data_IF_944564314051
#
_entry.id   IF_944564314051
#
_cell.length_a   1.000
_cell.length_b   1.000
_cell.length_c   1.000
_cell.angle_alpha   90.00
_cell.angle_beta   90.00
_cell.angle_gamma   90.00
#
_symmetry.space_group_name_H-M   'P 1'
#
loop_
_entity.id
_entity.type
_entity.pdbx_description
1 polymer ?
#
# COMPACT_ATOMS: atom_id res chain seq x y z
N UNK A 1 29.41 -18.03 0.85
CA UNK A 1 28.71 -16.69 1.63
C UNK A 1 27.22 -16.14 0.69
N UNK A 2 27.90 -16.14 -1.16
CA UNK A 2 26.81 -15.63 -1.90
C UNK A 2 25.04 -16.67 -1.93
N UNK A 3 25.38 -18.06 -1.02
CA UNK A 3 24.00 -18.93 -1.12
C UNK A 3 23.52 -18.65 0.18
N UNK A 4 24.35 -18.47 1.06
CA UNK A 4 23.69 -18.00 2.25
C UNK A 4 22.96 -16.34 2.74
N UNK A 5 23.73 -15.32 1.82
CA UNK A 5 22.96 -14.22 1.51
C UNK A 5 21.97 -14.23 0.68
N UNK A 6 21.76 -15.24 -0.20
CA UNK A 6 20.46 -15.20 -0.64
C UNK A 6 19.58 -16.38 -0.35
N UNK A 7 19.58 -16.94 0.56
CA UNK A 7 18.45 -17.57 1.51
C UNK A 7 17.91 -16.58 2.60
N UNK A 8 19.28 -15.63 3.15
CA UNK A 8 18.19 -14.61 4.27
C UNK A 8 17.84 -13.98 3.34
N UNK A 9 17.58 -13.58 1.73
CA UNK A 9 16.70 -12.46 1.30
C UNK A 9 16.06 -13.11 0.56
N UNK A 10 15.91 -14.61 0.78
CA UNK A 10 14.44 -15.47 0.39
C UNK A 10 13.66 -15.11 1.65
N UNK A 11 14.37 -15.13 2.99
CA UNK A 11 13.03 -15.48 3.89
C UNK A 11 12.73 -14.01 4.40
N UNK A 12 13.43 -13.04 3.80
CA UNK A 12 13.10 -11.46 4.11
C UNK A 12 12.18 -10.95 3.10
N UNK A 13 12.12 -11.45 1.78
CA UNK A 13 11.07 -11.04 0.49
C UNK A 13 10.00 -11.94 1.32
N UNK A 14 10.29 -13.32 1.22
CA UNK A 14 8.81 -13.99 2.21
C UNK A 14 8.28 -13.59 3.29
N UNK A 15 9.02 -12.90 4.18
CA UNK A 15 8.05 -12.53 5.02
C UNK A 15 7.38 -11.04 4.83
N UNK A 16 7.87 -10.37 4.12
CA UNK A 16 7.67 -8.78 3.51
C UNK A 16 6.10 -9.30 2.43
N UNK A 17 6.26 -10.84 1.97
CA UNK A 17 4.86 -10.81 1.17
C UNK A 17 3.92 -11.53 1.70
N UNK A 18 4.20 -11.77 3.06
CA UNK A 18 3.47 -12.41 3.59
C UNK A 18 2.61 -11.52 4.71
N UNK A 19 3.78 -10.33 5.17
CA UNK A 19 2.51 -9.43 5.09
C UNK A 19 1.80 -8.52 4.66
N UNK A 20 1.71 -8.37 3.62
CA UNK A 20 0.94 -7.84 2.48
C UNK A 20 -0.11 -8.61 2.14
N UNK A 21 0.34 -9.73 2.05
CA UNK A 21 -1.00 -10.83 1.54
C UNK A 21 -1.65 -10.80 2.86
N UNK A 22 -1.42 -10.62 4.26
CA UNK A 22 -2.28 -11.29 5.33
C UNK A 22 -3.31 -9.73 5.36
N UNK A 23 -2.93 -8.54 5.12
CA UNK A 23 -3.45 -7.09 5.23
C UNK A 23 -4.58 -7.53 3.90
N UNK A 24 -3.94 -7.62 2.86
CA UNK A 24 -5.01 -7.54 1.44
C UNK A 24 -6.29 -8.88 1.38
N UNK A 25 -5.56 -9.66 1.99
CA UNK A 25 -6.69 -11.34 1.34
C UNK A 25 -7.79 -10.57 3.25
N UNK A 26 -7.24 -9.98 4.37
CA UNK A 26 -8.09 -9.72 5.29
C UNK A 26 -9.32 -8.87 4.88
N UNK A 27 -8.30 -7.34 3.70
CA UNK A 27 -9.80 -6.82 2.98
C UNK A 27 -10.28 -7.39 2.25
N UNK A 28 -10.38 -8.76 2.04
CA UNK A 28 -10.66 -8.92 0.48
C UNK A 28 -10.15 -8.51 -0.83
N UNK A 29 -9.09 -8.30 -0.95
CA UNK A 29 -8.36 -7.76 -2.33
C UNK A 29 -7.58 -9.02 -2.72
N UNK A 30 -7.62 -9.33 -4.34
CA UNK A 30 -7.21 -10.55 -5.26
C UNK A 30 -5.80 -9.48 -5.71
N UNK A 31 -4.47 -9.64 -5.17
CA UNK A 31 -3.53 -9.40 -5.64
C UNK A 31 -3.46 -9.30 -7.21
N UNK A 32 -3.73 -10.61 -7.46
CA UNK A 32 -3.15 -10.78 -8.92
C UNK A 32 -4.28 -9.80 -9.97
N UNK A 33 -4.83 -9.35 -9.72
CA UNK A 33 -5.86 -8.30 -10.63
C UNK A 33 -5.67 -7.08 -10.30
N UNK A 34 -5.16 -6.29 -11.09
CA UNK A 34 -4.78 -4.45 -11.25
C UNK A 34 -4.74 -3.71 -10.12
N UNK A 35 -3.50 -4.25 -9.54
CA UNK A 35 -2.57 -3.67 -8.58
C UNK A 35 -0.92 -3.79 -8.67
N UNK A 36 -0.85 -2.24 -8.52
CA UNK A 36 0.52 -1.52 -8.22
C UNK A 36 1.06 -1.77 -7.28
N UNK A 37 2.57 -2.33 -6.63
CA UNK A 37 3.33 -2.43 -5.68
C UNK A 37 4.34 -0.96 -5.71
N UNK A 38 3.45 -0.37 -4.56
CA UNK A 38 4.57 0.93 -4.56
C UNK A 38 5.75 0.98 -3.26
N UNK A 39 6.65 0.56 -3.86
CA UNK A 39 8.18 0.96 -2.98
C UNK A 39 8.59 2.42 -2.12
N UNK A 40 8.99 1.86 -0.97
CA UNK A 40 9.56 3.41 -0.89
C UNK A 40 10.01 3.04 0.78
N UNK A 41 11.17 4.14 0.69
CA UNK A 41 12.35 3.55 1.97
C UNK A 41 13.58 3.18 1.45
N UNK A 42 14.54 3.48 1.83
CA UNK A 42 15.80 3.30 1.05
C UNK A 42 16.55 2.05 0.92
N UNK A 43 15.85 1.07 1.49
CA UNK A 43 16.49 -0.59 1.02
C UNK A 43 15.44 -0.78 -0.12
N UNK A 44 14.21 -0.17 0.10
CA UNK A 44 13.00 -0.77 -0.75
C UNK A 44 13.01 -1.18 -2.27
N UNK A 45 13.80 -0.49 -3.06
CA UNK A 45 14.11 -0.41 -3.95
C UNK A 45 14.70 -1.66 -4.50
N UNK A 46 15.44 -2.25 -3.32
CA UNK A 46 16.91 -3.51 -3.77
C UNK A 46 15.67 -4.77 -3.14
N UNK A 47 14.56 -4.83 -3.12
CA UNK A 47 14.09 -6.19 -2.79
C UNK A 47 12.43 -6.29 -3.60
N UNK A 48 12.18 -4.38 -4.12
CA UNK A 48 10.80 -4.56 -4.47
C UNK A 48 10.34 -5.67 -5.61
N UNK A 49 11.32 -6.33 -6.47
CA UNK A 49 10.73 -6.96 -7.68
C UNK A 49 10.74 -8.37 -7.06
N UNK A 50 11.73 -8.71 -6.51
CA UNK A 50 11.53 -9.90 -5.67
C UNK A 50 9.97 -10.25 -4.81
N UNK A 51 9.82 -8.95 -4.01
CA UNK A 51 8.64 -8.80 -3.33
C UNK A 51 7.46 -9.14 -4.49
N UNK A 52 7.35 -8.41 -5.82
CA UNK A 52 6.12 -8.46 -6.59
C UNK A 52 6.14 -9.72 -7.19
N UNK A 53 7.40 -10.05 -7.51
CA UNK A 53 7.53 -11.43 -8.11
C UNK A 53 6.65 -12.74 -6.97
N UNK A 54 6.99 -12.41 -5.76
CA UNK A 54 6.01 -13.52 -4.68
C UNK A 54 4.94 -13.55 -4.04
N UNK A 55 4.50 -12.07 -4.74
CA UNK A 55 2.96 -11.68 -5.01
C UNK A 55 2.50 -11.68 -5.94
N UNK A 56 3.05 -11.70 -7.42
CA UNK A 56 1.84 -11.84 -8.85
C UNK A 56 1.69 -10.71 -9.15
N UNK A 57 2.23 -9.76 -8.70
CA UNK A 57 2.08 -8.45 -8.96
C UNK A 57 3.60 -7.92 -10.42
N UNK A 58 2.64 -6.81 -11.51
CA UNK A 58 3.55 -7.34 -12.61
C UNK A 58 3.89 -5.92 -12.93
N UNK A 59 4.00 -4.59 -12.08
CA UNK A 59 3.86 -3.18 -12.10
C UNK A 59 4.30 -2.97 -10.69
N UNK A 60 5.61 -2.03 -10.73
CA UNK A 60 5.90 -1.45 -9.18
C UNK A 60 6.34 0.37 -9.89
N UNK A 61 5.79 1.02 -8.90
CA UNK A 61 6.19 2.32 -8.94
C UNK A 61 6.79 2.72 -7.89
N UNK A 62 8.14 3.85 -7.86
CA UNK A 62 8.96 4.29 -7.02
C UNK A 62 9.72 5.55 -7.06
N UNK A 63 8.56 6.12 -6.52
CA UNK A 63 8.50 8.08 -6.20
C UNK A 63 10.34 8.44 -6.44
N UNK A 64 10.32 9.54 -6.60
CA UNK A 64 11.62 10.19 -7.10
C UNK A 64 12.31 10.31 -5.83
N UNK A 65 11.28 10.68 -4.65
CA UNK A 65 11.58 10.80 -3.32
C UNK A 65 11.40 9.51 -2.48
N UNK A 66 11.24 8.66 -2.91
CA UNK A 66 11.18 6.77 -2.70
C UNK A 66 11.77 6.54 -0.95
N UNK A 67 13.21 7.15 -0.74
CA UNK A 67 13.96 6.86 0.41
C UNK A 67 13.57 8.04 1.79
N UNK A 68 12.66 8.69 0.96
CA UNK A 68 12.09 9.42 2.13
C UNK A 68 10.58 9.92 1.66
N UNK A 69 10.27 8.96 1.23
CA UNK A 69 8.61 9.48 1.34
C UNK A 69 7.82 9.82 2.12
N UNK A 70 7.81 8.94 3.64
CA UNK A 70 7.46 9.23 4.78
C UNK A 70 7.49 10.90 5.25
N UNK A 71 8.90 10.94 5.27
CA UNK A 71 9.02 12.75 5.49
C UNK A 71 8.52 13.66 4.34
N UNK A 72 8.58 13.59 3.34
CA UNK A 72 7.74 14.28 2.35
C UNK A 72 6.34 14.32 2.54
N UNK A 73 5.88 13.28 2.90
CA UNK A 73 4.49 12.97 3.13
C UNK A 73 3.84 13.53 4.24
N UNK A 74 4.84 13.61 4.88
CA UNK A 74 4.22 14.80 6.37
C UNK A 74 4.29 16.10 6.48
N UNK A 75 5.31 16.14 5.49
CA UNK A 75 5.68 17.59 4.78
C UNK A 75 3.94 18.31 3.95
N UNK A 76 3.74 17.36 3.08
CA UNK A 76 2.51 17.76 2.83
C UNK A 76 1.11 17.25 3.06
N UNK A 77 0.87 16.78 4.79
CA UNK A 77 -0.01 16.78 5.74
C UNK A 77 -0.27 17.90 6.03
N UNK A 78 -1.84 18.11 5.58
CA UNK A 78 -2.73 18.80 6.37
C UNK A 78 -2.85 18.33 7.61
N UNK A 79 -3.38 20.18 8.44
CA UNK A 79 -3.86 19.52 10.26
C UNK A 79 -5.03 19.03 10.11
N UNK A 80 -5.03 17.34 10.91
CA UNK A 80 -6.10 17.00 10.99
C UNK A 80 -6.38 16.65 12.84
N UNK A 81 -7.55 16.59 12.97
CA UNK A 81 -8.32 16.06 14.35
C UNK A 81 -9.03 15.07 14.10
N UNK A 82 -8.73 13.99 15.13
CA UNK A 82 -9.90 12.93 14.49
C UNK A 82 -10.21 12.68 16.11
N UNK A 83 -11.18 12.30 16.50
CA UNK A 83 -12.06 11.95 17.40
C UNK A 83 -12.95 10.61 16.93
N UNK A 84 -13.10 9.80 18.29
CA UNK A 84 -13.97 8.29 18.14
C UNK A 84 -14.63 8.36 19.26
N UNK A 85 -15.26 7.45 18.74
CA UNK A 85 -16.45 7.29 20.00
C UNK A 85 -17.37 5.50 19.94
N UNK A 86 -17.11 4.59 20.66
CA UNK A 86 -17.40 3.73 21.03
C UNK A 86 -19.33 3.62 21.40
N UNK A 87 -20.03 3.34 20.63
CA UNK A 87 -21.51 3.42 20.54
C UNK A 87 -22.22 2.14 20.94
N UNK A 88 -21.76 1.08 20.39
CA UNK A 88 -22.73 -0.32 20.36
C UNK A 88 -24.16 -0.39 20.20
N UNK A 89 -24.58 0.86 19.11
CA UNK A 89 -26.27 1.12 18.48
C UNK A 89 -26.33 0.03 17.25
N UNK A 90 -27.42 -0.60 17.84
CA UNK A 90 -27.99 -1.52 16.70
C UNK A 90 -28.25 -0.61 15.25
N UNK A 91 -28.16 -0.90 14.59
CA UNK A 91 -28.07 -0.55 13.20
C UNK A 91 -29.86 -0.70 12.58
N UNK A 92 -30.44 0.50 12.97
CA UNK A 92 -31.95 0.32 12.31
C UNK A 92 -32.35 2.36 12.24
N UNK A 93 -33.32 2.45 12.06
CA UNK A 93 -33.79 3.67 11.73
C UNK A 93 -33.77 4.43 12.72
N UNK A 94 -33.88 4.01 14.22
CA UNK A 94 -33.60 5.46 14.82
C UNK A 94 -32.32 5.67 15.44
N UNK A 95 -31.62 4.87 15.12
CA UNK A 95 -29.90 5.26 14.87
C UNK A 95 -29.43 6.49 14.38
N UNK A 96 -30.45 7.01 13.87
CA UNK A 96 -30.04 7.86 12.51
C UNK A 96 -29.99 9.49 13.75
N UNK A 97 -30.41 9.58 14.44
CA UNK A 97 -30.59 10.71 15.46
C UNK A 97 -29.06 11.06 16.26
N UNK A 98 -29.23 9.71 16.92
CA UNK A 98 -27.85 9.18 17.70
C UNK A 98 -26.77 9.36 17.05
N UNK A 99 -26.69 8.94 15.72
CA UNK A 99 -25.59 9.20 14.97
C UNK A 99 -25.31 11.04 14.82
N UNK A 100 -25.76 11.51 14.31
CA UNK A 100 -25.80 13.02 14.11
C UNK A 100 -25.88 13.73 14.82
N UNK A 101 -26.28 13.42 16.06
CA UNK A 101 -25.87 14.26 17.30
C UNK A 101 -24.27 13.82 17.89
N UNK A 102 -23.71 12.69 17.63
CA UNK A 102 -22.68 12.02 17.83
C UNK A 102 -21.66 12.41 16.74
N UNK A 103 -21.92 12.89 15.64
CA UNK A 103 -21.00 13.46 14.61
C UNK A 103 -20.51 14.51 15.08
N UNK A 104 -21.55 15.34 15.25
CA UNK A 104 -21.75 16.86 15.92
C UNK A 104 -20.94 16.89 16.86
N UNK A 105 -20.65 16.55 18.07
CA UNK A 105 -20.34 16.93 19.32
C UNK A 105 -18.76 16.22 18.76
N UNK A 106 -18.53 15.16 18.04
CA UNK A 106 -17.25 15.01 17.86
C UNK A 106 -16.32 15.74 16.78
N UNK A 107 -17.48 16.35 16.05
CA UNK A 107 -16.87 17.52 15.45
C UNK A 107 -16.09 18.91 16.03
N UNK A 108 -17.10 19.20 17.14
CA UNK A 108 -16.95 20.32 17.86
C UNK A 108 -15.37 20.15 18.75
N UNK A 109 -15.73 18.71 18.83
CA UNK A 109 -14.37 18.36 20.38
C UNK A 109 -13.02 18.41 19.27
N UNK A 110 -13.17 17.88 17.60
CA UNK A 110 -11.97 17.91 17.15
C UNK A 110 -11.27 19.35 16.76
N UNK A 111 -12.50 20.15 16.13
CA UNK A 111 -12.18 21.89 15.89
C UNK A 111 -11.20 22.29 16.56
N UNK A 112 -11.26 22.09 17.90
CA UNK A 112 -10.57 23.18 19.28
C UNK A 112 -9.09 22.88 19.00
N UNK A 113 -8.82 21.38 18.12
CA UNK A 113 -6.97 20.97 18.14
C UNK A 113 -6.51 21.80 16.67
N UNK A 114 -7.46 22.69 15.73
CA UNK A 114 -7.20 22.97 14.60
C UNK A 114 -7.39 24.87 14.31
N UNK A 115 -6.66 25.17 13.71
CA UNK A 115 -6.76 26.44 13.78
C UNK A 115 -8.22 27.26 13.82
N UNK A 116 -8.61 28.46 14.37
CA UNK A 116 -10.02 28.86 14.75
C UNK A 116 -10.62 29.34 13.46
N UNK A 117 -9.97 29.89 13.15
CA UNK A 117 -10.49 30.07 11.54
C UNK A 117 -10.37 29.48 9.91
N UNK A 118 -9.63 28.14 10.68
CA UNK A 118 -9.92 27.64 9.19
C UNK A 118 -11.10 26.78 8.76
N UNK A 119 -10.86 26.77 7.11
CA UNK A 119 -11.91 26.09 7.04
C UNK A 119 -11.49 24.67 6.83
N UNK A 120 -12.84 23.92 7.28
CA UNK A 120 -12.24 22.27 7.41
C UNK A 120 -13.12 21.48 6.21
N UNK A 121 -12.75 19.72 6.05
CA UNK A 121 -13.47 19.09 5.26
C UNK A 121 -13.38 17.79 6.83
N UNK A 122 -15.09 17.31 6.54
CA UNK A 122 -15.04 16.64 7.52
C UNK A 122 -15.01 15.31 6.72
N UNK A 123 -14.24 14.32 7.09
CA UNK A 123 -14.88 12.76 7.10
C UNK A 123 -15.45 12.28 8.22
N UNK A 124 -16.66 11.26 8.51
CA UNK A 124 -17.15 10.62 9.29
C UNK A 124 -17.29 8.82 8.51
N UNK A 125 -16.46 8.23 9.30
CA UNK A 125 -16.70 7.07 9.59
C UNK A 125 -17.40 5.71 10.52
N UNK A 126 -18.33 4.88 10.01
CA UNK A 126 -18.53 4.03 10.80
C UNK A 126 -18.39 2.35 10.88
N UNK A 127 -17.74 1.77 11.88
CA UNK A 127 -17.22 0.77 12.26
C UNK A 127 -18.33 -0.11 12.62
N UNK A 128 -19.34 -1.20 11.82
CA UNK A 128 -19.78 -2.03 11.37
C UNK A 128 -19.76 -3.17 11.51
N UNK A 129 -20.75 -3.76 12.16
CA UNK A 129 -20.60 -5.23 12.24
C UNK A 129 -21.11 -6.30 12.72
N UNK A 130 -21.55 -7.38 12.33
CA UNK A 130 -22.21 -8.54 13.12
C UNK A 130 -22.44 -8.14 14.64
N UNK A 131 -23.47 -8.81 15.10
CA UNK A 131 -23.89 -8.42 16.58
C UNK A 131 -23.23 -9.66 17.45
N UNK A 132 -23.01 -10.61 17.09
CA UNK A 132 -22.00 -11.64 17.40
C UNK A 132 -20.68 -12.27 16.72
N UNK A 133 -20.09 -11.26 16.51
CA UNK A 133 -18.53 -11.03 15.66
C UNK A 133 -18.08 -9.60 16.14
N UNK A 134 -16.60 -9.49 15.90
CA UNK A 134 -15.69 -8.40 16.70
C UNK A 134 -15.35 -7.89 15.30
N UNK A 135 -15.60 -8.79 14.14
CA UNK A 135 -15.05 -8.17 12.43
C UNK A 135 -15.81 -6.97 12.71
N UNK A 136 -15.44 -5.95 12.44
CA UNK A 136 -16.16 -4.37 12.00
C UNK A 136 -15.67 -4.01 11.00
N UNK A 137 -16.34 -3.25 10.20
CA UNK A 137 -16.40 -3.27 8.53
C UNK A 137 -16.01 -1.26 8.56
N UNK A 138 -15.32 -1.19 7.93
CA UNK A 138 -15.18 0.60 8.07
C UNK A 138 -16.28 1.13 6.71
N UNK A 139 -16.76 2.35 7.16
CA UNK A 139 -18.02 2.13 6.24
C UNK A 139 -18.67 4.21 6.09
N UNK A 140 -18.57 4.69 5.34
CA UNK A 140 -18.49 6.17 5.01
C UNK A 140 -20.15 6.13 6.14
N UNK A 141 -20.48 7.40 6.54
CA UNK A 141 -21.74 7.69 7.57
C UNK A 141 -22.71 7.76 5.76
N UNK A 142 -23.96 7.05 6.28
CA UNK A 142 -24.70 7.42 5.29
C UNK A 142 -25.94 6.95 6.09
N UNK A 143 -27.36 7.37 5.56
CA UNK A 143 -28.72 6.97 6.01
C UNK A 143 -28.30 5.00 6.50
N UNK A 144 -29.34 4.86 7.48
CA UNK A 144 -28.97 3.46 7.92
C UNK A 144 -29.29 2.54 7.06
N UNK A 145 -30.40 3.00 6.43
CA UNK A 145 -30.48 1.55 4.65
C UNK A 145 -29.15 1.59 3.88
N UNK A 146 -28.76 2.56 3.58
CA UNK A 146 -27.34 2.50 2.93
C UNK A 146 -26.48 1.87 3.83
N UNK A 147 -26.03 1.91 4.66
CA UNK A 147 -24.73 1.63 5.84
C UNK A 147 -24.95 -0.05 5.54
N UNK A 148 -26.50 -0.25 5.74
CA UNK A 148 -26.40 -1.86 5.60
C UNK A 148 -26.55 -2.47 4.54
N UNK A 149 -27.01 -1.76 3.01
CA UNK A 149 -26.51 -2.33 1.97
C UNK A 149 -25.52 -2.42 1.38
N UNK A 150 -24.29 -1.32 2.25
CA UNK A 150 -22.98 -1.31 1.98
C UNK A 150 -21.74 -2.28 2.56
N UNK A 151 -22.45 -1.95 3.53
CA UNK A 151 -22.32 -3.14 4.79
C UNK A 151 -22.13 -4.96 4.03
N UNK A 152 -23.78 -4.83 4.07
CA UNK A 152 -23.92 -6.43 2.64
C UNK A 152 -22.63 -6.72 1.70
N UNK A 153 -22.50 -5.53 0.45
CA UNK A 153 -22.09 -6.08 -0.21
C UNK A 153 -20.08 -6.29 0.36
N UNK A 154 -19.74 -4.89 1.18
CA UNK A 154 -18.43 -5.58 1.64
C UNK A 154 -18.35 -6.77 2.39
N UNK A 155 -19.24 -7.37 3.37
CA UNK A 155 -19.16 -8.38 3.80
C UNK A 155 -19.37 -9.37 2.94
N UNK A 156 -20.00 -9.65 1.71
CA UNK A 156 -19.77 -10.61 0.65
C UNK A 156 -18.53 -10.23 -0.08
N UNK A 157 -17.99 -9.59 -0.48
CA UNK A 157 -16.79 -9.74 -0.91
C UNK A 157 -15.67 -10.21 -0.08
N UNK A 158 -15.39 -9.76 1.36
CA UNK A 158 -14.53 -10.23 2.03
C UNK A 158 -14.53 -11.75 2.84
N UNK A 159 -16.18 -11.89 3.06
CA UNK A 159 -16.26 -13.50 3.29
C UNK A 159 -17.27 -14.35 2.33
N UNK A 160 -17.33 -13.96 1.42
CA UNK A 160 -18.29 -15.05 0.66
C UNK A 160 -19.52 -15.05 0.19
N UNK A 161 -19.82 -14.69 1.47
CA UNK A 161 -21.39 -15.35 2.08
C UNK A 161 -22.18 -13.85 2.08
N UNK A 162 -23.54 -14.09 2.19
CA UNK A 162 -24.34 -12.79 2.48
C UNK A 162 -24.40 -12.82 4.45
N UNK A 163 -24.65 -11.70 4.79
CA UNK A 163 -24.70 -11.76 6.57
C UNK A 163 -26.21 -11.63 6.48
N UNK A 164 -26.12 -11.94 8.03
CA UNK A 164 -27.49 -11.93 8.34
C UNK A 164 -27.50 -10.19 9.08
N UNK A 165 -29.20 -9.98 9.51
CA UNK A 165 -29.75 -8.38 9.35
C UNK A 165 -29.44 -7.80 10.95
N UNK A 166 -28.33 -8.72 11.60
CA UNK A 166 -28.86 -8.08 13.00
C UNK A 166 -26.91 -7.31 12.82
N UNK A 167 -27.06 -6.36 12.26
CA UNK A 167 -25.65 -5.21 12.54
C UNK A 167 -26.22 -3.90 13.76
N UNK A 168 -24.92 -3.56 13.76
CA UNK A 168 -24.34 -2.84 15.23
C UNK A 168 -23.55 -1.70 14.76
N UNK A 169 -23.37 -0.57 15.01
CA UNK A 169 -22.20 0.52 14.67
C UNK A 169 -21.42 0.52 16.08
N UNK A 170 -20.57 -0.42 15.57
CA UNK A 170 -19.94 -0.37 17.09
C UNK A 170 -18.99 0.85 18.06
N UNK A 171 -18.21 1.71 16.66
CA UNK A 171 -17.72 2.77 16.93
C UNK A 171 -18.08 3.88 15.49
N UNK A 172 -17.92 5.30 16.00
CA UNK A 172 -18.12 6.32 14.75
C UNK A 172 -16.73 7.36 15.07
N UNK A 173 -15.95 7.07 13.98
CA UNK A 173 -14.85 8.31 13.69
C UNK A 173 -15.28 9.55 13.37
N UNK A 174 -14.77 10.34 13.44
CA UNK A 174 -15.10 11.76 12.67
C UNK A 174 -13.44 12.09 12.87
N UNK A 175 -12.79 13.19 11.67
CA UNK A 175 -11.62 13.18 11.11
C UNK A 175 -12.33 14.62 10.15
N UNK A 176 -11.77 15.73 10.85
CA UNK A 176 -11.71 17.47 10.78
C UNK A 176 -10.22 17.46 9.80
N UNK A 177 -10.21 17.57 8.56
CA UNK A 177 -8.73 18.29 8.19
C UNK A 177 -9.08 19.75 7.62
N UNK A 178 -7.73 20.39 7.97
CA UNK A 178 -7.77 21.86 7.51
C UNK A 178 -7.76 22.04 5.94
N UNK A 179 -8.83 22.77 5.14
CA UNK A 179 -9.06 23.02 3.84
C UNK A 179 -7.22 23.75 3.31
N UNK A 180 -6.62 23.30 2.62
CA UNK A 180 -5.53 24.29 2.07
C UNK A 180 -4.82 23.86 0.52
N UNK A 181 -4.43 24.55 -0.07
CA UNK A 181 -3.80 24.16 -1.24
C UNK A 181 -2.84 22.70 -0.95
N UNK A 182 -2.72 22.02 -1.61
CA UNK A 182 -1.77 21.10 -1.15
C UNK A 182 -0.20 21.63 -1.74
N UNK A 183 0.53 21.47 -0.99
CA UNK A 183 1.79 22.40 -1.31
C UNK A 183 2.26 21.71 -3.10
N UNK A 184 2.64 22.55 -4.01
CA UNK A 184 2.92 22.14 -4.98
C UNK A 184 3.86 20.95 -5.22
N UNK A 185 3.36 19.78 -5.95
CA UNK A 185 4.92 18.95 -6.20
C UNK A 185 5.86 19.29 -6.41
N UNK A 186 7.05 18.69 -5.84
CA UNK A 186 8.57 19.19 -6.32
C UNK A 186 8.59 19.12 -7.67
N UNK A 187 8.99 19.70 -8.88
CA UNK A 187 9.27 19.66 -9.63
C UNK A 187 10.52 18.62 -10.15
N UNK A 188 9.86 17.63 -10.80
CA UNK A 188 11.09 16.68 -10.90
C UNK A 188 12.76 17.59 -11.29
N UNK A 189 13.75 17.04 -10.71
CA UNK A 189 15.00 17.40 -11.08
C UNK A 189 15.01 16.99 -12.17
N UNK A 190 16.22 18.33 -13.07
CA UNK A 190 16.56 18.22 -14.73
C UNK A 190 17.75 17.13 -14.75
N UNK A 191 17.15 16.42 -15.64
CA UNK A 191 18.61 15.22 -15.81
C UNK A 191 19.57 16.11 -16.30
N UNK A 192 20.75 15.29 -15.46
CA UNK A 192 21.85 15.66 -15.85
C UNK A 192 22.38 15.28 -17.30
N UNK A 193 23.64 15.44 -17.33
CA UNK A 193 24.19 14.97 -19.26
C UNK A 193 23.95 13.24 -19.12
N UNK A 194 23.54 12.99 -19.93
CA UNK A 194 24.03 11.66 -19.77
C UNK A 194 25.21 11.04 -20.39
N UNK A 195 25.68 10.03 -19.14
CA UNK A 195 26.81 9.38 -18.78
C UNK A 195 26.73 8.23 -18.96
N UNK A 196 27.64 7.25 -20.05
CA UNK A 196 27.59 5.80 -20.21
C UNK A 196 27.49 5.09 -18.18
N UNK A 197 27.02 4.10 -18.46
CA UNK A 197 26.78 3.59 -16.66
C UNK A 197 28.08 2.69 -16.92
N UNK A 198 28.43 2.61 -16.08
CA UNK A 198 29.37 2.28 -15.31
C UNK A 198 29.40 0.65 -14.70
N UNK A 199 30.20 -0.41 -15.31
CA UNK A 199 30.05 -2.00 -15.25
C UNK A 199 30.44 -1.93 -13.97
N UNK A 200 29.98 -3.08 -12.96
CA UNK A 200 29.93 -3.05 -11.47
C UNK A 200 29.34 -5.27 -11.38
N UNK A 201 29.86 -5.94 -10.93
CA UNK A 201 29.45 -7.38 -10.76
C UNK A 201 28.37 -7.15 -9.67
N UNK A 202 27.82 -7.77 -9.84
CA UNK A 202 26.62 -8.49 -8.73
C UNK A 202 26.20 -9.61 -9.29
N UNK A 203 25.67 -9.88 -7.62
CA UNK A 203 25.26 -11.40 -7.63
C UNK A 203 23.89 -11.43 -7.34
N UNK A 204 22.82 -11.97 -8.77
CA UNK A 204 21.44 -11.80 -9.09
C UNK A 204 20.41 -13.03 -9.35
N UNK A 205 19.65 -13.34 -9.02
CA UNK A 205 19.09 -14.86 -9.55
C UNK A 205 20.14 -16.01 -9.64
N UNK A 206 20.90 -15.97 -8.63
CA UNK A 206 21.34 -17.49 -7.90
C UNK A 206 22.91 -17.30 -9.02
N UNK A 207 23.51 -16.26 -9.24
CA UNK A 207 24.38 -16.19 -10.32
C UNK A 207 25.19 -14.89 -10.22
N UNK A 208 26.43 -14.62 -10.62
CA UNK A 208 27.14 -13.71 -10.98
C UNK A 208 26.61 -12.59 -12.09
N UNK A 209 26.42 -11.55 -12.45
CA UNK A 209 26.36 -10.71 -13.65
C UNK A 209 27.55 -9.43 -13.32
N UNK A 210 27.74 -9.33 -14.47
CA UNK A 210 28.10 -7.82 -15.00
C UNK A 210 26.70 -7.13 -15.44
N UNK A 211 26.30 -6.25 -14.21
CA UNK A 211 25.34 -5.16 -14.55
C UNK A 211 25.61 -3.47 -14.46
N UNK A 212 24.82 -2.92 -15.25
CA UNK A 212 24.79 -1.52 -15.21
C UNK A 212 24.67 -0.81 -14.45
N UNK A 213 25.65 -0.20 -13.84
CA UNK A 213 24.81 0.70 -12.41
C UNK A 213 24.71 2.18 -13.23
N UNK A 214 23.10 2.65 -13.27
CA UNK A 214 23.01 4.19 -13.42
C UNK A 214 22.87 4.96 -12.65
N UNK A 215 23.04 6.20 -12.68
CA UNK A 215 22.88 7.73 -11.52
C UNK A 215 21.23 7.73 -12.27
N UNK A 216 20.24 7.80 -10.96
CA UNK A 216 18.70 8.22 -11.45
C UNK A 216 18.63 9.67 -11.89
N UNK A 217 19.70 10.64 -11.17
CA UNK A 217 19.22 12.00 -11.54
C UNK A 217 19.85 12.25 -12.63
N UNK A 218 20.81 11.10 -13.75
CA UNK A 218 21.21 11.06 -15.19
C UNK A 218 19.91 10.97 -15.97
N UNK A 219 19.03 10.20 -15.52
CA UNK A 219 18.19 9.77 -16.78
C UNK A 219 16.99 10.17 -17.12
N UNK A 220 17.14 10.60 -18.77
CA UNK A 220 15.67 11.27 -18.50
C UNK A 220 14.77 10.63 -18.74
N UNK A 221 13.25 11.74 -18.42
CA UNK A 221 11.87 11.01 -19.13
C UNK A 221 12.21 10.18 -20.33
N UNK A 222 11.47 8.89 -20.01
CA UNK A 222 11.10 7.85 -21.43
C UNK A 222 12.42 6.87 -21.91
N UNK A 223 13.26 7.38 -20.29
CA UNK A 223 14.55 6.45 -20.52
C UNK A 223 13.91 5.14 -19.84
N UNK A 224 14.02 3.87 -20.92
CA UNK A 224 14.18 2.70 -20.30
C UNK A 224 15.05 1.99 -20.05
N UNK A 225 15.44 1.04 -19.34
CA UNK A 225 16.33 -0.01 -18.64
C UNK A 225 15.80 -1.31 -17.97
N UNK A 226 16.34 -2.22 -19.15
CA UNK A 226 16.19 -3.82 -19.25
C UNK A 226 16.98 -4.16 -18.07
N UNK A 227 16.41 -5.44 -17.01
CA UNK A 227 17.56 -5.44 -15.62
C UNK A 227 18.47 -6.77 -16.60
N UNK A 228 19.15 -7.35 -15.99
CA UNK A 228 19.68 -6.80 -14.17
C UNK A 228 20.40 -5.30 -14.66
N UNK A 229 20.18 -4.76 -13.87
CA UNK A 229 20.29 -3.16 -14.16
C UNK A 229 20.24 -2.67 -12.16
N UNK A 230 21.34 -1.98 -11.85
CA UNK A 230 20.85 -1.10 -10.62
C UNK A 230 21.27 0.10 -10.85
N UNK A 231 20.07 1.01 -10.11
CA UNK A 231 19.45 2.09 -10.39
C UNK A 231 19.91 2.79 -8.83
N UNK A 232 20.94 3.94 -8.85
CA UNK A 232 21.27 4.53 -7.46
C UNK A 232 20.90 6.27 -7.36
N UNK A 233 20.48 6.06 -6.55
CA UNK A 233 20.23 7.64 -6.10
C UNK A 233 20.51 8.74 -4.81
N UNK A 234 20.73 9.36 -4.57
CA UNK A 234 21.55 10.30 -3.06
C UNK A 234 20.28 9.11 -2.02
N UNK A 235 19.61 8.38 -2.03
CA UNK A 235 18.77 8.32 -0.66
C UNK A 235 17.99 6.87 -1.14
N UNK A 236 18.29 6.25 -1.78
CA UNK A 236 17.96 5.01 -2.42
C UNK A 236 18.75 4.23 -3.37
N UNK A 237 18.78 2.90 -3.61
CA UNK A 237 18.71 2.40 -4.58
C UNK A 237 18.09 1.29 -5.09
N UNK A 238 17.66 1.18 -6.35
CA UNK A 238 17.12 0.20 -6.68
C UNK A 238 17.52 -1.17 -7.93
N UNK A 239 17.03 -2.22 -7.44
CA UNK A 239 17.77 -3.35 -8.30
C UNK A 239 16.59 -4.01 -9.46
N UNK A 240 17.15 -3.59 -10.37
CA UNK A 240 16.13 -3.91 -11.68
C UNK A 240 16.67 -5.53 -12.26
N UNK A 241 15.67 -6.53 -11.40
CA UNK A 241 15.89 -7.77 -11.49
C UNK A 241 15.68 -8.68 -12.91
N UNK A 242 16.31 -9.57 -13.33
CA UNK A 242 15.97 -10.22 -14.12
C UNK A 242 14.79 -10.49 -14.88
N UNK A 243 14.53 -10.37 -16.10
CA UNK A 243 12.65 -10.33 -16.35
C UNK A 243 11.93 -9.35 -15.90
N UNK A 244 12.65 -8.05 -15.21
CA UNK A 244 11.98 -6.35 -15.33
C UNK A 244 12.61 -5.56 -16.18
N UNK A 245 11.63 -4.44 -16.34
CA UNK A 245 11.99 -3.26 -17.17
C UNK A 245 11.61 -1.84 -16.27
N UNK A 246 12.65 -1.29 -15.95
CA UNK A 246 12.27 0.20 -15.29
C UNK A 246 12.32 1.14 -16.40
N UNK A 247 11.10 2.16 -16.12
CA UNK A 247 10.97 3.01 -17.41
C UNK A 247 10.94 4.14 -16.47
N UNK A 248 11.56 5.69 -16.28
CA UNK A 248 11.55 6.81 -16.02
C UNK A 248 10.76 7.63 -16.40
N UNK A 249 9.48 7.90 -15.33
CA UNK A 249 8.14 9.02 -16.02
C UNK A 249 8.34 10.45 -16.40
N UNK A 250 7.43 10.94 -16.59
CA UNK A 250 7.62 12.52 -16.91
C UNK A 250 8.06 13.34 -15.73
N UNK A 251 7.38 12.48 -14.56
CA UNK A 251 7.67 13.40 -13.21
C UNK A 251 9.16 12.74 -12.34
N UNK A 252 10.13 11.95 -13.48
CA UNK A 252 10.90 10.85 -12.21
C UNK A 252 10.58 9.89 -11.38
N UNK A 253 9.01 8.98 -11.53
CA UNK A 253 8.98 8.30 -11.08
C UNK A 253 9.56 6.72 -11.76
N UNK A 254 9.86 5.90 -11.26
CA UNK A 254 9.94 4.44 -11.78
C UNK A 254 9.26 3.44 -12.08
N UNK A 255 8.62 3.38 -13.27
CA UNK A 255 7.78 2.35 -13.64
C UNK A 255 8.74 1.09 -13.66
N UNK A 256 8.52 0.20 -12.56
CA UNK A 256 9.27 -1.36 -13.44
C UNK A 256 8.00 -2.06 -13.78
N UNK A 257 7.66 -2.62 -14.39
CA UNK A 257 7.16 -3.26 -15.47
C UNK A 257 7.93 -4.95 -16.01
N UNK A 258 7.11 -6.15 -15.25
CA UNK A 258 7.94 -7.30 -15.37
C UNK A 258 7.43 -7.54 -17.33
N UNK A 259 8.76 -7.67 -17.71
CA UNK A 259 9.12 -8.41 -19.52
C UNK A 259 8.45 -9.90 -19.26
N UNK A 260 8.33 -10.70 -18.65
CA UNK A 260 7.89 -11.89 -18.52
C UNK A 260 6.91 -12.43 -18.08
N UNK A 261 6.42 -13.30 -18.57
CA UNK A 261 5.01 -13.60 -17.78
C UNK A 261 5.47 -15.05 -16.46
N UNK A 262 5.39 -14.24 -15.47
CA UNK A 262 5.39 -14.98 -14.15
C UNK A 262 5.54 -16.57 -14.29
N UNK A 263 5.99 -17.79 -14.45
CA UNK A 263 5.49 -19.01 -14.35
C UNK A 263 5.21 -18.95 -13.15
N UNK A 264 3.99 -18.57 -12.93
CA UNK A 264 3.04 -18.93 -11.47
C UNK A 264 2.78 -20.47 -10.74
N UNK A 265 2.96 -21.26 -11.93
CA UNK A 265 3.20 -22.75 -11.64
C UNK A 265 4.46 -23.25 -10.67
N UNK A 266 5.62 -22.60 -10.61
CA UNK A 266 6.33 -22.92 -10.21
C UNK A 266 6.38 -22.83 -7.96
N UNK A 267 5.11 -21.75 -7.55
CA UNK A 267 5.04 -21.43 -6.59
C UNK A 267 3.33 -22.28 -5.43
N UNK A 268 2.79 -22.99 -6.54
CA UNK A 268 1.78 -23.52 -6.04
C UNK A 268 1.95 -25.18 -5.93
N UNK A 269 3.37 -25.91 -5.84
CA UNK A 269 3.82 -27.23 -5.52
C UNK A 269 4.56 -27.41 -4.67
N UNK A 270 4.79 -26.71 -3.44
CA UNK A 270 4.98 -26.82 -2.24
C UNK A 270 3.62 -27.89 -2.22
N UNK A 271 4.29 -29.64 -1.77
CA UNK A 271 3.84 -30.91 -1.42
C UNK A 271 2.62 -30.71 -0.59
N UNK A 272 1.19 -30.49 -1.00
CA UNK A 272 -0.05 -30.53 -0.42
C UNK A 272 -0.12 -31.91 0.17
N UNK A 273 0.90 -33.01 0.02
CA UNK A 273 0.80 -34.57 0.57
C UNK A 273 1.00 -34.48 2.33
N UNK A 274 2.35 -33.81 2.39
CA UNK A 274 2.29 -33.88 3.56
C UNK A 274 1.58 -32.17 4.76
N UNK A 275 1.02 -32.77 5.69
CA UNK A 275 0.72 -32.00 6.97
C UNK A 275 1.69 -31.33 7.49
N UNK A 276 2.11 -30.11 7.25
CA UNK A 276 2.91 -29.30 7.89
C UNK A 276 2.47 -29.50 9.72
N UNK A 277 3.35 -30.30 10.46
CA UNK A 277 2.55 -30.50 11.99
C UNK A 277 2.45 -28.73 12.49
N UNK A 278 3.36 -28.18 12.25
CA UNK A 278 3.22 -26.37 13.15
C UNK A 278 1.78 -25.74 12.43
N UNK A 279 1.31 -26.19 11.52
CA UNK A 279 -0.20 -25.53 10.93
C UNK A 279 -1.45 -25.97 11.43
N UNK A 280 -1.25 -27.07 12.54
CA UNK A 280 -2.32 -27.63 13.72
C UNK A 280 -2.50 -26.84 14.42
N UNK A 281 -1.63 -26.47 15.15
CA UNK A 281 -1.79 -25.31 16.74
C UNK A 281 -2.89 -24.10 16.49
#
# INVERSE_FOLDING_TARGET
PEALAEGLLAIAVQQMANAIKRITIARGHDLTRGYSLVGFGGAAGQHVCLVADALGIDEILLHPLAGVLSAYGMGLARPSAIRERTLGLKLDADCATALAATETDLSDQARVDLAPDATTTRETLLFVRLADSDNAIELPLAPPAEVASAFAAAFRQRFGYAPHDNLVVDRIRVELTEAGDTQAALPPPAPGPETPPETVSAWLAGAAHDVPLHQRSMLPAGRSIAGPAIIIDALSTTIVEPGWRAEVQSEGTLLLARTRAADIAAVAQDDLTTPDPIRLE
#
